data_IF_835417576911
#
_entry.id   IF_835417576911
#
_cell.length_a   1.000
_cell.length_b   1.000
_cell.length_c   1.000
_cell.angle_alpha   90.00
_cell.angle_beta   90.00
_cell.angle_gamma   90.00
#
_symmetry.space_group_name_H-M   'P 1'
#
loop_
_entity.id
_entity.type
_entity.pdbx_description
1 polymer ?
#
# COMPACT_ATOMS: atom_id res chain seq x y z
N UNK A 1 -16.33 0.10 -14.70
CA UNK A 1 -16.24 -1.38 -14.12
C UNK A 1 -14.88 -0.70 -13.39
N UNK A 2 -15.53 -1.44 -11.85
CA UNK A 2 -14.65 -1.36 -10.50
C UNK A 2 -13.36 -1.14 -11.55
N UNK A 3 -12.22 -0.43 -11.01
CA UNK A 3 -10.93 -1.13 -11.47
C UNK A 3 -9.89 -2.29 -10.58
N UNK A 4 -10.51 -2.57 -9.29
CA UNK A 4 -10.46 -3.93 -8.79
C UNK A 4 -11.80 -4.54 -8.17
N UNK A 5 -11.57 -6.03 -7.86
CA UNK A 5 -12.91 -6.83 -7.87
C UNK A 5 -13.17 -6.91 -6.29
N UNK A 6 -12.02 -6.87 -5.37
CA UNK A 6 -11.61 -7.32 -3.74
C UNK A 6 -12.74 -8.31 -3.67
N UNK A 7 -12.00 -9.29 -3.38
CA UNK A 7 -12.26 -10.70 -2.84
C UNK A 7 -12.74 -10.95 -1.06
N UNK A 8 -13.98 -11.01 -0.75
CA UNK A 8 -14.07 -10.94 0.75
C UNK A 8 -13.36 -12.28 1.71
N UNK A 9 -13.35 -11.69 2.71
CA UNK A 9 -12.78 -12.80 3.75
C UNK A 9 -13.36 -14.11 4.07
N UNK A 10 -14.12 -14.06 3.70
CA UNK A 10 -15.24 -16.07 3.64
C UNK A 10 -15.38 -15.96 2.14
N UNK A 11 -14.75 -15.36 0.68
CA UNK A 11 -14.92 -15.65 -0.12
C UNK A 11 -13.62 -17.30 -0.42
N UNK A 12 -14.93 -18.38 -1.06
CA UNK A 12 -14.17 -19.83 -1.18
C UNK A 12 -13.18 -20.15 -1.43
N UNK A 13 -12.32 -19.09 -2.69
CA UNK A 13 -11.09 -18.95 -2.47
C UNK A 13 -10.75 -18.04 -4.01
N UNK A 14 -9.55 -17.28 -4.06
CA UNK A 14 -9.10 -16.74 -5.51
C UNK A 14 -9.35 -17.76 -6.00
N UNK A 15 -9.85 -17.97 -7.04
CA UNK A 15 -10.68 -18.84 -8.29
C UNK A 15 -9.76 -18.76 -9.06
N UNK A 16 -9.64 -20.20 -10.24
CA UNK A 16 -8.32 -19.90 -11.86
C UNK A 16 -8.26 -18.69 -12.14
N UNK A 17 -10.18 -18.00 -12.26
CA UNK A 17 -10.10 -17.26 -12.80
C UNK A 17 -9.77 -15.47 -12.68
N UNK A 18 -8.60 -15.53 -11.56
CA UNK A 18 -8.07 -14.64 -11.25
C UNK A 18 -6.80 -14.78 -11.82
N UNK A 19 -6.15 -15.93 -11.91
CA UNK A 19 -4.92 -16.02 -12.18
C UNK A 19 -5.23 -15.68 -13.70
N UNK A 20 -6.21 -16.29 -14.04
CA UNK A 20 -6.32 -16.20 -15.52
C UNK A 20 -6.55 -14.83 -16.27
N UNK A 21 -6.81 -13.99 -15.28
CA UNK A 21 -7.53 -12.55 -15.64
C UNK A 21 -6.29 -11.74 -15.64
N UNK A 22 -5.20 -11.87 -14.73
CA UNK A 22 -4.13 -11.19 -14.70
C UNK A 22 -3.37 -11.91 -16.10
N UNK A 23 -3.17 -13.22 -16.49
CA UNK A 23 -2.57 -13.30 -17.59
C UNK A 23 -2.76 -12.73 -18.62
N UNK A 24 -4.60 -12.13 -19.19
CA UNK A 24 -5.31 -11.30 -20.01
C UNK A 24 -4.74 -10.03 -19.66
N UNK A 25 -4.86 -9.44 -18.80
CA UNK A 25 -4.68 -7.73 -18.83
C UNK A 25 -2.82 -7.46 -18.87
N UNK A 26 -1.82 -8.66 -18.75
CA UNK A 26 -0.49 -8.31 -19.35
C UNK A 26 -0.42 -9.30 -20.15
N UNK A 27 -0.91 -10.27 -20.99
CA UNK A 27 -0.49 -10.84 -22.08
C UNK A 27 0.15 -10.58 -23.61
N UNK A 28 0.48 -9.19 -23.55
CA UNK A 28 0.71 -8.28 -24.75
C UNK A 28 2.40 -8.18 -24.31
N UNK A 29 3.43 -8.64 -23.57
CA UNK A 29 4.38 -7.96 -23.54
C UNK A 29 5.35 -8.81 -24.09
N UNK A 30 6.66 -8.45 -24.05
CA UNK A 30 7.95 -9.29 -24.70
C UNK A 30 8.30 -9.99 -23.61
N UNK A 31 7.63 -9.59 -22.42
CA UNK A 31 8.55 -10.59 -21.84
C UNK A 31 7.13 -11.77 -20.84
N UNK A 32 6.07 -12.35 -21.73
CA UNK A 32 4.98 -12.86 -21.63
C UNK A 32 5.55 -14.33 -21.03
N UNK A 33 6.06 -15.21 -21.35
CA UNK A 33 6.84 -16.47 -21.07
C UNK A 33 7.15 -16.63 -19.57
N UNK A 34 7.87 -15.25 -19.25
CA UNK A 34 8.44 -14.91 -17.59
C UNK A 34 6.91 -14.66 -16.96
N UNK A 35 6.36 -13.78 -17.24
CA UNK A 35 5.09 -13.63 -16.90
C UNK A 35 3.96 -14.96 -16.86
N UNK A 36 3.88 -15.65 -17.35
CA UNK A 36 3.26 -16.98 -17.34
C UNK A 36 3.76 -17.38 -15.97
N UNK A 37 4.83 -17.85 -16.15
CA UNK A 37 5.69 -18.35 -14.88
C UNK A 37 5.76 -17.84 -13.61
N UNK A 38 5.47 -16.73 -13.67
CA UNK A 38 5.58 -15.75 -12.25
C UNK A 38 4.11 -16.15 -11.81
N UNK A 39 2.96 -16.22 -12.68
CA UNK A 39 1.77 -16.33 -12.07
C UNK A 39 1.24 -17.73 -11.72
N UNK A 40 2.09 -18.63 -12.54
CA UNK A 40 1.51 -20.43 -11.78
C UNK A 40 2.94 -20.35 -10.90
N UNK A 41 3.99 -19.52 -10.28
CA UNK A 41 4.65 -19.69 -9.27
C UNK A 41 3.79 -19.04 -7.98
N UNK A 42 2.87 -17.86 -8.37
CA UNK A 42 2.16 -16.96 -7.46
C UNK A 42 1.13 -17.88 -7.30
N UNK A 43 0.39 -18.73 -7.62
CA UNK A 43 -0.80 -19.56 -7.95
C UNK A 43 -0.01 -21.19 -6.72
N UNK A 44 0.88 -21.69 -7.32
CA UNK A 44 1.59 -22.50 -6.55
C UNK A 44 1.91 -21.84 -4.90
N UNK A 45 1.84 -20.91 -4.58
CA UNK A 45 1.90 -20.50 -3.38
C UNK A 45 0.65 -20.04 -2.69
N UNK A 46 0.06 -20.02 -3.38
CA UNK A 46 -1.71 -19.34 -2.89
C UNK A 46 -2.09 -20.91 -2.34
N UNK A 47 -1.88 -21.72 -3.20
CA UNK A 47 -2.27 -23.50 -2.97
C UNK A 47 -1.52 -23.82 -2.12
N UNK A 48 -0.74 -23.01 -1.37
CA UNK A 48 0.56 -23.68 -0.22
C UNK A 48 1.10 -25.07 -1.01
N UNK A 49 0.85 -24.88 -2.40
CA UNK A 49 1.98 -25.67 -3.00
C UNK A 49 3.76 -25.42 -3.11
N UNK A 50 4.01 -24.97 -2.56
CA UNK A 50 5.36 -24.13 -2.28
C UNK A 50 5.31 -23.57 -0.74
N UNK A 51 6.52 -23.14 -0.11
CA UNK A 51 7.07 -22.65 0.79
C UNK A 51 7.35 -21.18 0.43
N UNK A 52 7.53 -20.20 1.10
CA UNK A 52 7.62 -18.79 1.14
C UNK A 52 9.12 -18.33 0.45
N UNK A 53 9.89 -19.08 0.79
CA UNK A 53 10.98 -19.13 0.16
C UNK A 53 11.21 -19.86 -1.16
N UNK A 54 10.41 -21.11 -1.41
CA UNK A 54 10.87 -21.42 -2.53
C UNK A 54 9.76 -20.64 -3.83
N UNK A 55 8.31 -20.02 -3.33
CA UNK A 55 7.64 -18.99 -4.27
C UNK A 55 8.31 -17.89 -4.76
N UNK A 56 9.59 -17.32 -3.69
CA UNK A 56 10.10 -16.38 -3.99
C UNK A 56 11.28 -16.08 -4.67
N UNK A 57 11.77 -17.48 -4.77
CA UNK A 57 12.54 -17.97 -5.64
C UNK A 57 12.20 -18.42 -7.32
N UNK A 58 11.01 -19.23 -6.82
CA UNK A 58 10.61 -19.23 -8.59
C UNK A 58 9.57 -18.64 -9.12
N UNK A 59 9.22 -17.30 -8.36
CA UNK A 59 8.49 -16.32 -9.15
C UNK A 59 9.72 -15.30 -9.69
N UNK A 60 11.35 -15.65 -9.02
CA UNK A 60 11.89 -14.54 -9.76
C UNK A 60 13.18 -14.60 -10.91
N UNK A 61 12.91 -16.16 -10.82
CA UNK A 61 13.16 -16.90 -11.26
C UNK A 61 13.24 -16.60 -12.88
N UNK A 62 12.62 -16.00 -13.62
CA UNK A 62 11.94 -16.13 -14.71
C UNK A 62 12.54 -14.76 -15.38
N UNK A 63 12.94 -13.74 -14.54
CA UNK A 63 12.84 -12.60 -14.77
C UNK A 63 14.81 -12.66 -14.72
N UNK A 64 15.18 -13.20 -13.75
CA UNK A 64 16.84 -13.68 -13.11
C UNK A 64 17.13 -14.21 -14.74
N UNK A 65 16.98 -15.13 -15.00
CA UNK A 65 16.83 -16.20 -16.02
C UNK A 65 16.60 -15.16 -17.28
N UNK A 66 16.27 -14.53 -17.42
CA UNK A 66 15.93 -13.93 -18.81
C UNK A 66 17.19 -13.10 -18.92
N UNK A 67 17.71 -13.05 -20.75
CA UNK A 67 18.48 -11.26 -20.66
C UNK A 67 17.54 -10.55 -21.05
N UNK A 68 18.35 -8.94 -20.79
CA UNK A 68 17.43 -7.81 -21.23
C UNK A 68 17.16 -7.60 -22.70
N UNK A 69 15.89 -8.09 -22.91
CA UNK A 69 15.70 -7.42 -24.16
C UNK A 69 15.24 -5.89 -24.40
N UNK A 70 16.08 -6.10 -26.08
CA UNK A 70 16.43 -4.40 -26.25
C UNK A 70 14.64 -4.34 -27.24
N UNK A 71 13.98 -3.65 -26.44
CA UNK A 71 12.48 -2.97 -26.99
C UNK A 71 12.69 -1.35 -27.75
N UNK A 72 14.19 -1.25 -28.47
CA UNK A 72 14.29 0.27 -28.23
C UNK A 72 13.64 1.12 -27.50
N UNK A 73 13.58 0.89 -26.13
CA UNK A 73 12.74 2.25 -24.86
C UNK A 73 13.57 2.03 -24.05
N UNK A 74 13.58 3.33 -23.64
CA UNK A 74 14.59 4.00 -22.23
C UNK A 74 14.28 3.37 -21.21
N UNK A 75 13.05 2.21 -21.01
CA UNK A 75 12.60 1.34 -19.71
C UNK A 75 12.58 0.30 -19.53
N UNK A 76 13.66 -0.30 -20.77
CA UNK A 76 13.31 -1.91 -21.25
C UNK A 76 13.58 -2.78 -20.12
N UNK A 77 14.90 -2.19 -19.43
CA UNK A 77 15.00 -2.87 -18.09
C UNK A 77 14.10 -3.10 -16.45
N UNK A 78 13.19 -2.16 -16.82
CA UNK A 78 12.16 -2.02 -15.62
C UNK A 78 11.01 -2.99 -16.74
N UNK A 79 10.37 -3.28 -17.35
CA UNK A 79 9.40 -3.86 -18.17
C UNK A 79 8.63 -5.08 -17.61
N UNK A 80 9.80 -6.23 -17.20
CA UNK A 80 9.36 -7.45 -16.32
C UNK A 80 9.12 -7.13 -15.32
N UNK A 81 10.17 -6.50 -14.39
CA UNK A 81 9.84 -6.36 -12.51
C UNK A 81 8.38 -5.49 -12.64
N UNK A 82 8.16 -4.51 -13.55
CA UNK A 82 6.77 -3.92 -13.70
C UNK A 82 5.89 -4.79 -13.63
N UNK A 83 5.57 -5.84 -14.30
CA UNK A 83 5.09 -6.89 -14.23
C UNK A 83 4.61 -7.52 -13.10
N UNK A 84 5.77 -8.36 -12.53
CA UNK A 84 5.92 -8.98 -11.61
C UNK A 84 5.16 -7.80 -10.31
N UNK A 85 5.54 -6.75 -10.29
CA UNK A 85 4.95 -5.85 -9.32
C UNK A 85 3.52 -5.65 -9.44
N UNK A 86 2.95 -5.60 -10.18
CA UNK A 86 1.68 -5.50 -10.99
C UNK A 86 0.60 -6.86 -10.52
N UNK A 87 1.41 -7.99 -10.83
CA UNK A 87 0.71 -8.73 -9.90
C UNK A 87 0.54 -9.33 -8.81
N UNK A 88 1.67 -8.67 -7.92
CA UNK A 88 2.10 -8.88 -6.63
C UNK A 88 0.98 -7.51 -5.89
N UNK A 89 0.94 -6.58 -6.37
CA UNK A 89 0.31 -5.53 -6.08
C UNK A 89 -1.03 -5.62 -5.87
N UNK A 90 -1.65 -6.49 -7.31
CA UNK A 90 -3.25 -6.90 -7.36
C UNK A 90 -3.35 -8.10 -6.30
N UNK A 91 -2.17 -8.47 -6.01
CA UNK A 91 -2.55 -9.86 -5.05
C UNK A 91 -2.65 -9.06 -3.52
N UNK A 92 -2.33 -8.09 -3.27
CA UNK A 92 -2.32 -7.20 -2.01
C UNK A 92 -3.66 -6.57 -2.19
N UNK A 93 -3.95 -6.03 -2.85
CA UNK A 93 -5.53 -5.41 -3.15
C UNK A 93 -6.93 -6.23 -3.35
N UNK A 94 -6.67 -7.51 -4.07
CA UNK A 94 -7.65 -8.71 -4.43
C UNK A 94 -7.71 -9.58 -3.44
N UNK A 95 -6.62 -10.04 -2.81
CA UNK A 95 -7.47 -11.56 -2.24
C UNK A 95 -7.62 -10.70 -1.18
N UNK A 96 -8.56 -11.76 -0.25
CA UNK A 96 -9.10 -11.79 1.22
C UNK A 96 -8.30 -10.80 2.02
N UNK A 97 -8.18 -10.06 2.74
CA UNK A 97 -7.46 -9.60 4.71
C UNK A 97 -6.81 -10.66 5.19
N UNK A 98 -7.35 -12.14 5.24
CA UNK A 98 -6.32 -13.01 5.59
C UNK A 98 -5.05 -13.27 4.92
N UNK A 99 -5.12 -13.39 3.83
CA UNK A 99 -3.81 -13.69 2.80
C UNK A 99 -3.11 -12.26 2.65
N UNK A 100 -3.34 -11.06 3.06
CA UNK A 100 -2.00 -9.76 2.84
C UNK A 100 -0.99 -10.07 3.88
N UNK A 101 -0.99 -11.01 4.71
CA UNK A 101 0.47 -11.45 5.51
C UNK A 101 1.26 -12.44 4.70
N UNK A 102 0.71 -13.11 3.83
CA UNK A 102 0.99 -14.04 2.93
C UNK A 102 1.79 -13.70 1.64
N UNK A 103 1.34 -12.95 1.43
CA UNK A 103 1.89 -11.73 0.38
C UNK A 103 3.12 -10.93 0.67
N UNK A 104 2.86 -10.09 1.89
CA UNK A 104 3.96 -9.43 2.57
C UNK A 104 5.43 -10.63 2.89
N UNK A 105 5.27 -11.70 3.83
CA UNK A 105 6.08 -12.44 3.66
C UNK A 105 7.00 -12.98 2.36
N UNK A 106 5.89 -13.31 1.33
CA UNK A 106 6.52 -13.68 0.30
C UNK A 106 7.74 -12.33 -0.37
N UNK A 107 6.65 -11.51 -0.48
CA UNK A 107 8.25 -9.82 -0.59
C UNK A 107 8.82 -9.81 -0.17
N UNK A 108 9.35 -10.12 1.61
CA UNK A 108 10.31 -10.32 2.16
C UNK A 108 11.19 -11.48 2.21
N UNK A 109 10.61 -12.30 1.51
CA UNK A 109 11.74 -13.44 0.74
C UNK A 109 11.89 -13.30 -0.29
N UNK A 110 11.54 -12.31 -0.99
CA UNK A 110 12.14 -11.86 -2.76
C UNK A 110 13.26 -11.08 -2.74
N UNK A 111 13.16 -10.36 -1.28
CA UNK A 111 14.41 -9.39 -0.62
C UNK A 111 15.74 -10.09 -0.55
N UNK A 112 15.56 -11.33 -0.79
CA UNK A 112 16.48 -12.69 0.12
C UNK A 112 16.80 -13.18 -1.13
N UNK A 113 16.43 -13.10 -1.81
CA UNK A 113 17.38 -14.15 -3.73
C UNK A 113 18.30 -13.03 -4.08
N UNK A 114 19.43 -13.82 -3.87
CA UNK A 114 20.42 -13.63 -4.24
C UNK A 114 20.82 -13.85 -5.75
N UNK A 115 19.78 -14.32 -6.86
CA UNK A 115 19.83 -14.74 -8.46
C UNK A 115 19.81 -12.61 -9.01
N UNK A 116 21.27 -12.56 -9.54
CA UNK A 116 20.58 -11.01 -10.36
C UNK A 116 19.66 -10.89 -11.39
N UNK A 117 19.25 -9.89 -11.22
CA UNK A 117 17.91 -9.24 -12.28
C UNK A 117 18.93 -9.42 -13.49
N UNK A 118 17.72 -10.11 -14.56
CA UNK A 118 18.54 -10.58 -16.15
C UNK A 118 19.91 -10.48 -16.19
N UNK A 119 20.37 -11.59 -15.57
CA UNK A 119 21.34 -12.54 -15.82
C UNK A 119 22.97 -11.32 -15.15
N UNK A 120 22.23 -10.41 -14.08
CA UNK A 120 23.24 -9.33 -13.91
C UNK A 120 23.62 -8.26 -15.08
N UNK A 121 22.61 -8.12 -15.97
CA UNK A 121 22.86 -7.16 -17.34
C UNK A 121 22.32 -5.82 -16.62
N UNK A 122 21.39 -5.85 -15.88
CA UNK A 122 20.60 -4.42 -15.08
C UNK A 122 21.70 -4.27 -13.97
N UNK A 123 22.59 -3.48 -14.05
CA UNK A 123 22.95 -2.40 -13.16
C UNK A 123 22.67 -1.28 -11.73
N UNK A 124 22.95 -0.96 -10.54
CA UNK A 124 22.78 0.12 -10.19
C UNK A 124 23.60 1.51 -10.21
N UNK A 125 23.02 2.31 -10.25
CA UNK A 125 23.25 3.43 -10.79
C UNK A 125 24.65 3.84 -10.00
N UNK A 126 24.47 3.76 -8.57
CA UNK A 126 25.26 3.94 -7.61
C UNK A 126 27.05 3.60 -8.12
N UNK A 127 26.96 2.16 -7.96
CA UNK A 127 28.10 1.68 -7.81
C UNK A 127 28.25 0.34 -8.85
N UNK A 128 27.37 0.80 -10.08
CA UNK A 128 27.72 0.03 -10.84
C UNK A 128 27.97 -2.10 -10.59
N UNK A 129 27.35 -2.19 -9.58
CA UNK A 129 27.03 -3.65 -9.18
C UNK A 129 25.72 -4.18 -10.31
N UNK A 130 25.50 -5.55 -10.72
CA UNK A 130 24.27 -6.33 -10.98
C UNK A 130 23.49 -5.55 -10.02
N UNK A 131 22.17 -5.38 -9.93
CA UNK A 131 21.02 -5.05 -9.64
C UNK A 131 20.50 -6.23 -8.88
N UNK A 132 20.42 -5.84 -7.34
CA UNK A 132 19.64 -7.23 -6.44
C UNK A 132 18.08 -6.86 -6.26
N UNK A 133 17.37 -7.99 -5.65
CA UNK A 133 16.03 -7.74 -5.09
C UNK A 133 15.99 -7.43 -3.79
N UNK A 134 17.16 -6.42 -3.19
CA UNK A 134 17.17 -6.44 -1.46
C UNK A 134 16.53 -5.31 -1.78
N UNK A 135 15.94 -4.44 -2.41
CA UNK A 135 15.03 -3.13 -1.92
C UNK A 135 13.54 -3.33 -3.11
N UNK A 136 13.22 -4.63 -3.91
CA UNK A 136 12.18 -4.17 -4.66
C UNK A 136 12.15 -3.34 -5.60
N UNK A 137 12.97 -3.54 -6.46
CA UNK A 137 13.49 -2.47 -7.54
C UNK A 137 12.37 -1.74 -7.87
N UNK A 138 12.02 -0.35 -8.31
CA UNK A 138 10.60 -0.28 -8.84
C UNK A 138 9.36 -0.49 -8.32
N UNK A 139 9.37 -1.10 -7.39
CA UNK A 139 8.09 -1.64 -6.94
C UNK A 139 7.36 -0.34 -6.02
N UNK A 140 8.24 0.40 -5.12
CA UNK A 140 7.15 1.72 -4.88
C UNK A 140 6.52 2.23 -5.64
N UNK A 141 7.29 2.67 -7.28
CA UNK A 141 6.34 3.17 -8.22
C UNK A 141 5.27 2.50 -8.33
N UNK A 142 5.29 1.51 -9.03
CA UNK A 142 4.50 0.80 -9.17
C UNK A 142 2.93 0.54 -8.24
N UNK A 143 3.46 0.72 -6.60
CA UNK A 143 2.54 0.56 -5.81
C UNK A 143 1.70 2.21 -5.91
N UNK A 144 2.67 3.04 -5.69
CA UNK A 144 2.11 4.84 -6.02
C UNK A 144 0.85 4.45 -7.14
N UNK A 145 0.92 3.96 -7.90
CA UNK A 145 -0.03 4.14 -8.75
C UNK A 145 -1.26 3.46 -8.16
N UNK A 146 -1.82 2.71 -7.19
CA UNK A 146 -2.57 2.09 -6.80
C UNK A 146 -3.07 3.53 -5.93
N UNK A 147 -2.89 4.62 -5.51
CA UNK A 147 -3.41 5.86 -4.83
C UNK A 147 -3.28 7.06 -5.60
N UNK A 148 -3.48 6.82 -7.19
CA UNK A 148 -3.38 7.41 -7.96
C UNK A 148 -4.88 8.63 -7.99
N UNK A 149 -5.67 7.95 -7.08
CA UNK A 149 -7.19 8.85 -6.40
C UNK A 149 -6.62 9.10 -4.98
N UNK A 150 -7.00 10.55 -5.15
CA UNK A 150 -7.03 10.57 -3.22
C UNK A 150 -9.09 10.54 -2.70
N UNK A 151 -9.09 10.28 -1.61
CA UNK A 151 -10.41 10.40 -1.45
C UNK A 151 -11.75 10.60 -1.87
N UNK A 152 -11.28 12.47 -1.67
CA UNK A 152 -12.17 13.25 -2.68
C UNK A 152 -12.08 12.85 -4.17
N UNK A 153 -11.20 12.62 -4.56
CA UNK A 153 -11.50 12.18 -6.20
C UNK A 153 -12.54 10.88 -6.34
N UNK A 154 -11.94 10.07 -5.31
CA UNK A 154 -12.76 8.77 -5.50
C UNK A 154 -14.13 9.01 -4.99
N UNK A 155 -14.65 9.47 -3.86
CA UNK A 155 -16.03 10.10 -3.56
C UNK A 155 -16.71 10.93 -4.87
N UNK A 156 -16.53 11.61 -5.24
CA UNK A 156 -16.76 12.94 -6.65
C UNK A 156 -16.85 11.72 -7.75
N UNK A 157 -15.94 10.82 -7.68
CA UNK A 157 -16.34 10.30 -9.25
C UNK A 157 -17.40 8.74 -8.99
N UNK A 158 -17.64 8.26 -7.77
CA UNK A 158 -18.33 7.21 -7.42
C UNK A 158 -19.49 7.71 -7.76
N UNK A 159 -20.38 6.63 -8.57
CA UNK A 159 -21.85 6.81 -9.46
C UNK A 159 -23.19 6.57 -8.65
N UNK A 160 -22.77 6.08 -7.59
CA UNK A 160 -23.70 5.84 -6.94
C UNK A 160 -23.16 5.44 -5.20
N UNK A 161 -24.27 4.98 -4.22
CA UNK A 161 -23.55 4.36 -3.30
C UNK A 161 -23.00 2.99 -3.40
N UNK A 162 -23.31 2.10 -3.88
CA UNK A 162 -22.47 0.65 -4.20
C UNK A 162 -21.06 0.61 -4.83
N UNK A 163 -20.97 1.69 -5.83
CA UNK A 163 -19.41 2.07 -6.00
C UNK A 163 -18.53 2.72 -5.35
N UNK A 164 -19.46 3.93 -4.58
CA UNK A 164 -18.64 4.60 -3.49
C UNK A 164 -18.43 3.33 -2.24
N UNK A 165 -19.25 2.64 -2.00
CA UNK A 165 -18.77 2.17 -0.68
C UNK A 165 -17.87 0.87 -0.92
N UNK A 166 -17.76 0.45 -2.63
CA UNK A 166 -16.69 -0.72 -3.06
C UNK A 166 -15.44 0.17 -3.09
N UNK A 167 -15.49 1.17 -3.95
CA UNK A 167 -14.11 2.09 -3.82
C UNK A 167 -13.66 2.68 -2.01
N UNK A 168 -14.38 2.63 -1.29
CA UNK A 168 -13.92 2.69 -0.03
C UNK A 168 -13.29 1.56 0.41
N UNK A 169 -13.90 0.76 0.53
CA UNK A 169 -13.27 -0.98 0.58
C UNK A 169 -12.04 -1.38 0.19
N UNK A 170 -11.85 -0.54 -1.53
CA UNK A 170 -10.89 -0.69 -2.13
C UNK A 170 -9.71 0.22 -1.18
N UNK A 171 -9.87 1.44 -1.31
CA UNK A 171 -9.28 2.39 -0.28
C UNK A 171 -8.25 1.60 0.84
N UNK A 172 -9.48 1.68 2.11
CA UNK A 172 -9.09 0.98 3.22
C UNK A 172 -8.14 -0.14 3.26
N UNK A 173 -8.16 -1.19 2.18
CA UNK A 173 -7.40 -2.53 1.82
C UNK A 173 -5.96 -2.32 1.50
N UNK A 174 -5.61 -1.06 0.90
CA UNK A 174 -4.72 -0.49 0.14
C UNK A 174 -4.18 0.12 1.74
N UNK A 175 -4.48 0.53 2.19
CA UNK A 175 -4.01 1.69 3.48
C UNK A 175 -3.69 0.27 4.20
N UNK A 176 -4.10 -0.69 4.53
CA UNK A 176 -3.73 -1.67 5.27
C UNK A 176 -2.66 -2.68 5.08
N UNK A 177 -2.67 -2.82 3.54
CA UNK A 177 -1.43 -3.47 2.71
C UNK A 177 -0.19 -2.29 3.01
N UNK A 178 -0.31 -1.52 2.66
CA UNK A 178 0.75 0.02 2.90
C UNK A 178 1.33 -0.43 3.75
N UNK A 179 0.40 -0.06 4.93
CA UNK A 179 1.05 -0.11 6.45
C UNK A 179 1.55 -1.77 7.25
N UNK A 180 1.74 -2.69 6.54
CA UNK A 180 2.12 -3.53 6.42
C UNK A 180 3.93 -4.12 5.83
N UNK A 181 3.33 -3.45 4.63
CA UNK A 181 4.72 -3.30 3.48
C UNK A 181 5.20 -2.10 4.52
N UNK A 182 5.05 -1.09 5.07
CA UNK A 182 6.27 -0.52 5.88
C UNK A 182 6.48 -0.78 7.09
N UNK A 183 5.83 -1.38 7.64
CA UNK A 183 5.78 -2.36 8.89
C UNK A 183 7.10 -3.58 8.34
N UNK A 184 6.75 -4.22 7.29
CA UNK A 184 7.65 -5.49 6.97
C UNK A 184 9.27 -4.48 6.46
N UNK A 185 9.29 -3.22 6.53
CA UNK A 185 10.46 -2.63 6.11
C UNK A 185 10.70 -2.73 4.30
N UNK A 186 9.60 -3.08 3.31
CA UNK A 186 9.46 -3.09 2.01
C UNK A 186 9.06 -1.73 1.47
N UNK A 187 8.45 -0.31 2.53
CA UNK A 187 8.04 0.65 1.58
C UNK A 187 8.68 1.53 3.06
N UNK A 188 9.39 2.55 2.75
CA UNK A 188 9.40 3.82 3.20
C UNK A 188 8.82 4.45 4.50
N UNK A 189 9.49 4.30 5.68
CA UNK A 189 8.74 4.40 7.01
C UNK A 189 8.25 6.19 7.48
N UNK A 190 8.80 6.82 6.42
CA UNK A 190 8.36 8.42 6.04
C UNK A 190 6.47 8.04 5.67
N UNK A 191 6.05 7.35 5.08
CA UNK A 191 4.68 6.94 4.95
C UNK A 191 3.80 6.98 6.08
N UNK A 192 4.20 6.64 6.86
CA UNK A 192 3.60 6.53 8.13
C UNK A 192 3.24 7.88 8.62
N UNK A 193 3.93 8.24 9.16
CA UNK A 193 4.35 9.57 9.89
C UNK A 193 3.37 10.81 8.97
N UNK A 194 3.92 10.99 7.61
CA UNK A 194 2.92 11.99 6.57
C UNK A 194 1.89 11.73 6.55
N UNK A 195 0.99 10.07 6.66
CA UNK A 195 0.14 9.93 6.56
C UNK A 195 -1.13 10.59 7.48
N UNK A 196 -0.30 9.95 9.33
CA UNK A 196 -0.82 10.31 10.41
C UNK A 196 -1.14 11.88 10.42
N UNK A 197 -0.03 12.74 10.12
CA UNK A 197 0.00 14.26 10.29
C UNK A 197 -1.32 15.03 9.05
N UNK A 198 -0.89 14.28 7.72
CA UNK A 198 -2.32 15.00 6.68
C UNK A 198 -3.53 14.42 7.61
N UNK A 199 -3.78 13.29 7.77
CA UNK A 199 -5.06 13.06 8.50
C UNK A 199 -5.34 13.59 9.75
N UNK A 200 -4.80 13.46 10.86
CA UNK A 200 -5.27 13.86 11.85
C UNK A 200 -4.70 15.58 12.17
N UNK A 201 -3.55 16.17 11.87
CA UNK A 201 -3.05 17.26 12.25
C UNK A 201 -4.40 18.43 11.46
N UNK A 202 -4.24 18.56 10.62
CA UNK A 202 -5.36 18.69 9.75
C UNK A 202 -7.17 18.63 11.12
N UNK A 203 -7.78 20.41 10.57
CA UNK A 203 -9.21 20.72 11.25
C UNK A 203 -10.33 19.74 9.86
N UNK A 204 -10.84 18.89 9.80
CA UNK A 204 -11.98 19.27 8.72
C UNK A 204 -12.93 20.24 9.06
N UNK A 205 -12.67 20.89 7.65
CA UNK A 205 -13.56 22.00 7.10
C UNK A 205 -15.24 21.86 6.30
N UNK A 206 -15.92 22.67 6.20
CA UNK A 206 -16.84 22.36 5.23
C UNK A 206 -17.06 21.68 4.21
N UNK A 207 -15.33 22.55 3.12
CA UNK A 207 -15.32 21.80 1.88
C UNK A 207 -15.06 20.18 2.25
N UNK A 208 -14.67 19.68 3.52
CA UNK A 208 -14.19 17.90 3.27
C UNK A 208 -15.89 17.10 3.30
N UNK A 209 -16.86 17.86 3.54
CA UNK A 209 -17.94 16.80 3.87
C UNK A 209 -18.62 17.20 2.38
N UNK A 210 -18.92 18.79 1.56
CA UNK A 210 -18.94 18.42 0.33
C UNK A 210 -18.43 17.62 -1.27
N UNK A 211 -19.52 17.11 -1.99
CA UNK A 211 -18.76 16.33 -3.38
C UNK A 211 -17.93 17.78 -3.74
N UNK A 212 -17.08 17.68 -4.54
CA UNK A 212 -16.28 18.75 -4.94
C UNK A 212 -16.29 18.72 -6.54
N UNK A 213 -16.69 19.83 -7.13
CA UNK A 213 -16.50 19.92 -8.71
C UNK A 213 -15.53 19.25 -9.37
N UNK A 214 -14.44 19.61 -9.16
CA UNK A 214 -13.08 19.27 -9.81
C UNK A 214 -12.10 18.25 -9.30
N UNK A 215 -11.49 17.33 -10.06
CA UNK A 215 -10.59 16.95 -9.35
C UNK A 215 -9.35 17.22 -8.44
N UNK A 216 -9.51 18.52 -9.28
CA UNK A 216 -8.20 19.63 -8.59
C UNK A 216 -8.22 19.74 -7.36
N UNK A 217 -9.97 20.48 -7.03
CA UNK A 217 -10.18 20.90 -5.66
C UNK A 217 -11.04 19.76 -4.50
N UNK A 218 -11.01 18.68 -5.12
CA UNK A 218 -11.41 17.03 -4.63
C UNK A 218 -10.26 16.73 -3.99
N UNK A 219 -8.69 17.14 -4.95
CA UNK A 219 -7.68 16.50 -3.98
C UNK A 219 -6.91 16.51 -2.60
N UNK A 220 -7.67 18.00 -2.39
CA UNK A 220 -7.22 18.28 -0.42
C UNK A 220 -8.08 17.99 0.02
N UNK A 221 -9.30 16.92 -0.23
CA UNK A 221 -10.45 16.76 0.65
C UNK A 221 -10.14 15.81 1.52
N UNK A 222 -10.14 16.00 2.88
CA UNK A 222 -10.15 14.97 4.06
C UNK A 222 -11.36 14.56 4.69
N UNK A 223 -11.69 13.17 3.46
CA UNK A 223 -12.77 12.55 3.86
C UNK A 223 -12.58 11.58 4.75
N UNK A 224 -13.11 11.99 5.82
CA UNK A 224 -13.23 11.31 7.16
C UNK A 224 -13.69 9.76 7.30
N UNK A 225 -14.51 9.08 6.04
CA UNK A 225 -14.94 7.79 5.90
C UNK A 225 -13.76 6.66 5.44
N UNK A 226 -12.78 7.65 4.58
CA UNK A 226 -11.44 6.74 3.91
C UNK A 226 -10.15 6.74 5.35
N UNK A 227 -10.13 7.97 5.61
CA UNK A 227 -8.82 8.29 6.27
C UNK A 227 -8.71 8.11 7.85
N UNK A 228 -10.68 7.87 8.39
CA UNK A 228 -9.78 7.47 10.22
C UNK A 228 -9.88 5.73 9.55
N UNK A 229 -10.44 4.95 9.03
CA UNK A 229 -10.74 3.72 8.84
C UNK A 229 -8.98 3.24 8.37
N UNK A 230 -8.37 4.33 7.89
CA UNK A 230 -6.52 3.59 7.17
C UNK A 230 -5.82 4.31 8.43
N UNK A 231 -5.99 4.93 9.24
CA UNK A 231 -5.57 5.20 10.52
C UNK A 231 -5.31 4.70 11.33
N UNK A 232 -6.71 3.87 11.56
CA UNK A 232 -6.51 2.68 12.54
C UNK A 232 -5.55 1.18 12.47
N UNK A 233 -5.31 1.65 10.58
CA UNK A 233 -4.86 0.36 10.38
C UNK A 233 -2.99 0.69 10.27
N UNK A 234 -2.79 1.79 10.13
CA UNK A 234 -1.30 2.61 10.14
C UNK A 234 -1.01 2.23 11.95
N UNK A 235 -1.99 2.98 12.44
CA UNK A 235 -1.61 2.16 14.21
C UNK A 235 -1.23 1.06 14.61
N UNK A 236 -2.61 -0.04 13.88
CA UNK A 236 -2.63 -1.10 14.42
C UNK A 236 -0.84 -1.83 14.00
N UNK A 237 -0.85 -1.61 13.22
CA UNK A 237 1.04 -2.40 12.26
C UNK A 237 1.94 -1.08 12.54
N UNK A 238 1.90 -0.07 12.79
CA UNK A 238 2.98 0.73 12.65
C UNK A 238 3.28 1.72 14.41
N UNK A 239 2.03 1.53 15.06
CA UNK A 239 2.27 2.72 16.15
C UNK A 239 2.81 2.41 17.37
N UNK A 240 3.29 1.69 17.46
CA UNK A 240 5.07 1.23 18.13
C UNK A 240 5.88 2.36 17.77
N UNK A 241 6.08 2.20 16.54
CA UNK A 241 7.61 2.53 16.04
C UNK A 241 6.57 4.63 15.37
N UNK A 242 5.91 4.36 15.73
CA UNK A 242 5.10 6.07 15.42
C UNK A 242 5.32 6.76 16.54
N UNK A 243 5.19 5.88 17.83
CA UNK A 243 5.45 6.64 19.19
C UNK A 243 6.63 6.65 19.73
N UNK A 244 7.52 5.77 18.66
CA UNK A 244 8.91 6.14 19.31
C UNK A 244 10.13 6.89 18.39
N UNK A 245 9.62 7.38 17.53
CA UNK A 245 9.92 7.98 16.62
C UNK A 245 9.06 9.69 16.30
N UNK A 246 8.67 9.85 17.10
CA UNK A 246 8.27 11.40 17.22
C UNK A 246 8.97 12.23 16.84
N UNK A 247 10.33 12.26 17.30
CA UNK A 247 11.53 13.05 17.85
C UNK A 247 11.46 13.16 15.77
N UNK A 248 11.74 12.26 15.60
CA UNK A 248 12.43 12.21 13.90
C UNK A 248 10.91 12.93 13.13
N UNK A 249 10.36 12.71 13.17
CA UNK A 249 8.80 13.07 12.36
C UNK A 249 8.67 14.06 13.00
N UNK A 250 9.84 14.98 14.27
CA UNK A 250 9.12 16.58 14.30
C UNK A 250 10.00 17.19 14.24
N UNK A 251 11.75 16.44 13.54
CA UNK A 251 12.83 17.42 12.78
C UNK A 251 12.69 16.96 11.21
N UNK A 252 10.92 16.95 10.68
CA UNK A 252 11.37 17.01 9.26
C UNK A 252 11.12 18.28 8.88
N UNK A 253 11.67 18.83 7.91
CA UNK A 253 11.59 20.04 6.93
C UNK A 253 10.39 20.03 6.31
N UNK A 254 9.65 21.10 6.50
CA UNK A 254 8.32 21.46 5.36
C UNK A 254 8.58 21.64 4.09
N UNK A 255 9.88 21.32 3.81
CA UNK A 255 10.41 21.14 2.21
C UNK A 255 10.07 19.73 1.84
N UNK A 256 10.99 18.75 2.82
CA UNK A 256 10.61 17.78 2.72
C UNK A 256 9.21 16.76 3.24
N UNK A 257 8.03 17.44 3.82
CA UNK A 257 7.04 16.96 4.21
C UNK A 257 5.78 18.19 3.53
N UNK A 258 4.66 17.24 2.58
CA UNK A 258 4.03 18.00 2.29
C UNK A 258 3.12 18.82 3.31
N UNK A 259 3.38 20.68 3.12
CA UNK A 259 2.09 21.53 3.13
C UNK A 259 2.05 21.18 4.77
N UNK A 260 1.51 20.00 5.67
CA UNK A 260 1.05 20.31 6.89
C UNK A 260 1.87 19.85 8.51
N UNK A 261 3.03 19.96 8.50
CA UNK A 261 4.04 19.11 9.86
C UNK A 261 3.91 20.66 10.37
N UNK A 262 3.17 20.41 11.76
CA UNK A 262 3.04 20.78 12.88
C UNK A 262 4.33 21.00 13.98
N UNK A 263 4.88 21.86 14.51
CA UNK A 263 6.04 21.49 15.62
C UNK A 263 5.53 21.26 16.38
N UNK A 264 6.32 20.79 17.82
CA UNK A 264 5.91 20.55 18.89
C UNK A 264 6.95 20.27 20.19
N UNK A 265 7.02 20.97 20.74
CA UNK A 265 7.58 20.97 22.22
C UNK A 265 7.15 21.05 23.43
N UNK A 266 7.08 19.45 23.90
CA UNK A 266 7.95 18.37 23.09
C UNK A 266 7.22 17.58 22.08
N UNK A 267 8.21 17.05 21.87
CA UNK A 267 7.12 15.82 20.38
C UNK A 267 6.01 15.05 21.28
N UNK A 268 6.05 14.79 21.75
CA UNK A 268 4.94 13.93 23.17
C UNK A 268 3.92 14.61 22.40
N UNK A 269 3.67 15.85 22.60
CA UNK A 269 2.49 16.68 22.12
C UNK A 269 1.54 16.42 21.00
N UNK A 270 2.21 15.34 20.08
CA UNK A 270 2.03 15.47 18.65
C UNK A 270 0.66 13.99 18.91
N UNK A 271 1.73 13.24 19.62
CA UNK A 271 0.86 12.17 19.75
C UNK A 271 -0.40 12.47 20.89
N UNK A 272 -0.46 13.17 21.76
CA UNK A 272 -1.55 13.76 22.61
C UNK A 272 -2.39 14.17 21.34
N UNK A 273 -2.14 15.46 20.63
CA UNK A 273 -2.85 15.96 19.81
C UNK A 273 -3.68 14.54 18.93
N UNK A 274 -2.96 13.74 18.25
CA UNK A 274 -3.68 12.39 17.48
C UNK A 274 -4.55 11.80 18.56
N UNK A 275 -4.08 11.24 19.64
CA UNK A 275 -5.18 10.86 20.75
C UNK A 275 -6.61 11.79 20.79
N UNK A 276 -6.09 13.12 21.12
CA UNK A 276 -7.48 13.67 20.83
C UNK A 276 -8.58 13.89 20.10
N UNK A 277 -7.77 14.39 18.86
CA UNK A 277 -8.69 13.66 17.48
C UNK A 277 -9.39 12.79 17.66
N UNK A 278 -8.96 11.26 17.53
CA UNK A 278 -9.46 10.21 17.64
C UNK A 278 -10.58 10.34 18.63
N UNK A 279 -10.46 10.56 19.53
CA UNK A 279 -11.26 10.62 20.79
C UNK A 279 -12.71 11.60 20.58
N UNK A 280 -12.17 12.83 19.92
CA UNK A 280 -13.08 13.78 19.06
C UNK A 280 -14.19 13.18 18.35
N UNK A 281 -13.57 12.38 17.13
CA UNK A 281 -13.88 11.53 16.35
C UNK A 281 -15.09 10.60 16.84
N UNK A 282 -14.61 10.08 17.63
CA UNK A 282 -15.18 8.34 18.52
C UNK A 282 -16.35 8.97 19.21
N UNK A 283 -16.56 10.32 19.84
CA UNK A 283 -17.25 10.28 20.37
C UNK A 283 -18.74 11.16 19.87
N UNK A 284 -18.30 12.10 18.10
CA UNK A 284 -19.46 13.00 18.23
C UNK A 284 -20.49 11.72 17.21
N UNK A 285 -21.35 12.46 17.36
CA UNK A 285 -22.86 11.66 17.53
C UNK A 285 -23.40 11.73 16.18
N UNK A 286 -23.15 12.90 15.20
CA UNK A 286 -23.15 13.21 13.90
C UNK A 286 -22.55 12.00 12.86
N UNK A 287 -21.61 11.38 13.29
CA UNK A 287 -20.57 10.79 12.29
C UNK A 287 -21.13 9.57 11.97
N UNK A 288 -21.03 8.85 11.17
CA UNK A 288 -21.36 7.40 10.80
C UNK A 288 -20.69 6.21 12.00
N UNK A 289 -21.34 5.28 12.25
CA UNK A 289 -21.16 4.64 13.43
C UNK A 289 -19.39 3.87 12.60
N UNK A 290 -19.08 3.53 11.78
CA UNK A 290 -18.04 2.60 11.27
C UNK A 290 -16.86 3.58 11.13
N UNK A 291 -16.87 5.29 11.11
CA UNK A 291 -16.09 6.01 11.60
C UNK A 291 -15.54 6.11 12.66
N UNK A 292 -16.28 6.15 13.87
CA UNK A 292 -16.30 5.93 14.87
C UNK A 292 -15.95 5.01 15.75
N UNK A 293 -16.02 4.03 14.78
CA UNK A 293 -15.29 2.51 15.53
C UNK A 293 -13.97 2.11 15.16
N UNK A 294 -13.57 3.02 13.61
CA UNK A 294 -12.32 3.12 13.46
C UNK A 294 -11.65 3.83 14.25
N UNK A 295 -12.38 5.10 14.58
CA UNK A 295 -11.59 6.15 15.89
C UNK A 295 -11.03 4.83 17.04
N UNK A 296 -12.05 4.58 17.55
CA UNK A 296 -12.65 3.61 19.10
C UNK A 296 -11.19 2.51 18.69
N UNK A 297 -11.13 1.75 18.04
CA UNK A 297 -10.34 0.87 17.02
C UNK A 297 -8.51 1.35 17.28
N UNK A 298 -8.71 2.32 16.54
CA UNK A 298 -7.20 3.43 16.57
C UNK A 298 -6.61 3.91 18.04
N UNK A 299 -7.51 4.69 18.59
CA UNK A 299 -7.48 4.73 20.29
C UNK A 299 -7.00 3.62 21.39
N UNK A 300 -7.92 2.09 21.13
CA UNK A 300 -7.46 1.03 21.63
C UNK A 300 -5.95 0.50 21.55
N UNK A 301 -5.21 0.93 20.26
CA UNK A 301 -4.12 0.23 19.77
C UNK A 301 -3.30 1.70 20.42
N UNK A 302 -3.47 2.94 20.26
CA UNK A 302 -2.66 3.26 21.16
C UNK A 302 -2.79 3.13 22.68
N UNK A 303 -3.60 2.89 23.28
CA UNK A 303 -3.16 2.67 24.44
C UNK A 303 -2.87 1.56 24.45
N UNK A 304 -2.68 0.49 24.38
CA UNK A 304 -2.17 -0.68 24.46
C UNK A 304 -0.14 -0.30 24.29
N UNK A 305 0.14 0.74 23.50
CA UNK A 305 1.21 1.49 23.18
C UNK A 305 2.11 1.94 24.71
N UNK A 306 0.83 2.80 24.95
CA UNK A 306 1.31 3.36 26.45
C UNK A 306 1.48 2.63 27.55
N UNK A 307 1.01 1.69 27.95
CA UNK A 307 1.24 0.64 28.54
C UNK A 307 2.32 -0.45 28.53
N UNK A 308 3.13 -0.15 28.17
CA UNK A 308 4.55 -0.77 28.22
C UNK A 308 5.37 0.22 27.91
#
# INVERSE_FOLDING_TARGET
MPFFTLYPENSPDINEQWFQSQLTRYGKTSYKNCFEEEVAALQAFYNHKTSVEQAANDITRPISNSPLQDLGGYSDDIVALCQLWYILKNALIEWPPSRTADIVALMTAITKVTDPIHRGEVLDENDQTPLSWAGLPWFPMVWSDAFWRTPGQIARQATNEASRQHELAVYIKQQDAEARLVAAGLLNWDRAGRYMIRTLERKPGPDDVRIAPSDGEADGQLKLEFQIPGVSKWIEHNGDRLYNSLDEINNWDKKTAWCEVKRFDPPSERWNLWQKRLLEIAEDSELETVIRDAARTALQHMQKIKAI
#
